data_IF_788582276855
#
_entry.id   IF_788582276855
#
_cell.length_a   1.000
_cell.length_b   1.000
_cell.length_c   1.000
_cell.angle_alpha   90.00
_cell.angle_beta   90.00
_cell.angle_gamma   90.00
#
_symmetry.space_group_name_H-M   'P 1'
#
loop_
_entity.id
_entity.type
_entity.pdbx_description
1 polymer ?
#
# COMPACT_ATOMS: atom_id res chain seq x y z
N UNK A 1 24.98 13.89 58.84
CA UNK A 1 25.02 13.13 57.37
C UNK A 1 23.73 12.40 56.73
N UNK A 2 22.51 12.52 57.08
CA UNK A 2 21.49 12.13 56.63
C UNK A 2 20.22 13.06 55.54
N UNK A 3 20.91 14.40 55.44
CA UNK A 3 20.17 15.02 54.44
C UNK A 3 20.33 15.09 53.00
N UNK A 4 21.56 14.49 52.68
CA UNK A 4 22.47 14.38 51.16
C UNK A 4 21.71 13.48 50.58
N UNK A 5 21.49 11.99 51.02
CA UNK A 5 20.78 10.88 50.33
C UNK A 5 19.51 11.08 50.35
N UNK A 6 18.57 11.39 50.33
CA UNK A 6 17.22 12.20 50.01
C UNK A 6 17.58 12.83 48.64
N UNK A 7 18.15 13.42 47.74
CA UNK A 7 18.24 14.13 47.06
C UNK A 7 18.39 13.55 45.64
N UNK A 8 18.95 12.30 46.06
CA UNK A 8 19.86 11.49 44.96
C UNK A 8 18.27 10.83 44.18
N UNK A 9 17.38 10.23 45.46
CA UNK A 9 16.24 9.29 44.83
C UNK A 9 15.28 10.18 44.45
N UNK A 10 15.36 11.44 44.00
CA UNK A 10 13.99 12.37 43.40
C UNK A 10 15.08 12.72 41.77
N UNK A 11 15.98 12.57 41.70
CA UNK A 11 16.59 12.65 40.55
C UNK A 11 17.16 11.46 39.50
N UNK A 12 16.04 10.60 40.22
CA UNK A 12 16.26 9.41 38.79
C UNK A 12 14.76 9.20 38.26
N UNK A 13 13.80 10.29 38.51
CA UNK A 13 13.04 10.07 37.58
C UNK A 13 12.44 11.06 36.72
N UNK A 14 13.51 11.44 35.55
CA UNK A 14 13.56 12.50 34.70
C UNK A 14 14.33 11.49 32.96
N UNK A 15 15.11 9.98 33.66
CA UNK A 15 15.09 9.36 32.16
C UNK A 15 13.79 9.12 31.41
N UNK A 16 13.15 9.84 30.53
CA UNK A 16 12.64 9.27 29.49
C UNK A 16 13.36 8.30 29.02
N UNK A 17 12.54 6.83 29.58
CA UNK A 17 13.03 5.85 28.75
C UNK A 17 12.55 6.05 27.35
N UNK A 18 13.56 6.01 26.33
CA UNK A 18 13.74 5.84 24.66
C UNK A 18 12.62 4.62 24.72
N UNK A 19 11.34 5.29 24.09
CA UNK A 19 10.43 4.04 22.98
C UNK A 19 11.24 3.38 22.20
N UNK A 20 12.57 2.57 22.25
CA UNK A 20 12.71 1.56 21.69
C UNK A 20 12.56 0.22 21.63
N UNK A 21 11.35 -0.19 21.91
CA UNK A 21 11.21 -1.72 22.46
C UNK A 21 10.22 -2.34 21.14
N UNK A 22 11.21 -1.60 19.76
CA UNK A 22 10.43 -1.85 18.46
C UNK A 22 11.27 -3.28 17.68
N UNK A 23 12.39 -3.94 18.38
CA UNK A 23 12.72 -4.47 17.70
C UNK A 23 12.51 -6.04 17.75
N UNK A 24 11.81 -6.14 16.62
CA UNK A 24 12.04 -7.73 16.12
C UNK A 24 12.53 -8.33 15.02
N UNK A 25 13.39 -7.76 14.90
CA UNK A 25 14.76 -7.79 13.55
C UNK A 25 14.95 -8.79 13.64
N UNK A 26 14.47 -9.87 12.33
CA UNK A 26 14.81 -10.75 12.03
C UNK A 26 13.28 -12.13 12.21
N UNK A 27 12.66 -11.87 12.96
CA UNK A 27 11.47 -12.69 13.89
C UNK A 27 10.43 -12.77 12.21
N UNK A 28 10.34 -11.39 12.14
CA UNK A 28 9.09 -11.46 11.00
C UNK A 28 9.34 -11.08 9.26
N UNK A 29 8.64 -11.61 8.07
CA UNK A 29 9.36 -11.00 7.07
C UNK A 29 7.84 -10.49 6.58
N UNK A 30 7.64 -10.06 5.45
CA UNK A 30 6.93 -9.57 4.92
C UNK A 30 6.85 -9.65 3.11
N UNK A 31 5.95 -10.45 2.39
CA UNK A 31 5.70 -10.61 1.68
C UNK A 31 4.52 -9.67 0.73
N UNK A 32 4.86 -8.61 0.09
CA UNK A 32 3.57 -7.72 -0.88
C UNK A 32 3.88 -8.30 -2.35
N UNK A 33 2.23 -8.54 -2.15
CA UNK A 33 1.68 -8.91 -3.74
C UNK A 33 0.81 -8.13 -4.39
N UNK A 34 1.40 -7.48 -5.56
CA UNK A 34 -0.23 -6.35 -6.51
C UNK A 34 -0.52 -7.34 -7.47
N UNK A 35 -1.42 -7.74 -7.08
CA UNK A 35 -2.34 -8.52 -8.35
C UNK A 35 -3.03 -7.14 -9.18
N UNK A 36 -2.07 -6.39 -10.28
CA UNK A 36 -3.02 -5.36 -11.12
C UNK A 36 -4.14 -5.23 -11.51
N UNK A 37 -5.03 -4.53 -11.04
CA UNK A 37 -6.42 -4.21 -11.74
C UNK A 37 -7.34 -4.99 -10.61
N UNK A 38 -6.88 -5.57 -9.39
CA UNK A 38 -8.03 -6.33 -8.94
C UNK A 38 -9.20 -5.77 -8.45
N UNK A 39 -10.03 -5.46 -8.58
CA UNK A 39 -11.20 -4.62 -7.96
C UNK A 39 -11.71 -5.44 -7.14
N UNK A 40 -11.68 -4.79 -5.65
CA UNK A 40 -12.62 -5.14 -4.25
C UNK A 40 -13.58 -6.35 -4.56
N UNK A 41 -14.81 -6.19 -5.64
CA UNK A 41 -15.63 -7.24 -5.35
C UNK A 41 -15.26 -8.54 -6.40
N UNK A 42 -14.27 -8.54 -7.55
CA UNK A 42 -13.77 -9.87 -7.98
C UNK A 42 -14.26 -11.00 -7.48
N UNK A 43 -13.79 -11.18 -6.19
CA UNK A 43 -13.96 -12.12 -5.37
C UNK A 43 -15.49 -12.60 -5.08
N UNK A 44 -16.12 -11.90 -5.76
CA UNK A 44 -17.92 -12.15 -4.53
C UNK A 44 -18.63 -13.22 -5.82
N UNK A 45 -18.14 -13.11 -7.32
CA UNK A 45 -18.98 -13.33 -8.33
C UNK A 45 -18.34 -15.09 -9.44
N UNK A 46 -17.01 -15.23 -8.06
CA UNK A 46 -15.71 -16.24 -8.91
C UNK A 46 -15.81 -17.40 -7.46
N UNK A 47 -15.53 -18.46 -7.83
CA UNK A 47 -15.15 -19.31 -6.67
C UNK A 47 -13.87 -19.26 -6.12
N UNK A 48 -13.23 -18.65 -5.36
CA UNK A 48 -12.01 -18.26 -4.67
C UNK A 48 -11.57 -19.12 -3.46
N UNK A 49 -11.31 -20.20 -3.37
CA UNK A 49 -11.19 -20.87 -1.30
C UNK A 49 -10.16 -20.49 -1.56
N UNK A 50 -8.79 -20.14 -2.17
CA UNK A 50 -7.64 -19.95 -1.81
C UNK A 50 -7.69 -18.56 -0.90
N UNK A 51 -8.49 -17.58 -1.68
CA UNK A 51 -8.56 -16.60 -1.23
C UNK A 51 -9.36 -16.87 0.21
N UNK A 52 -10.82 -17.38 0.15
CA UNK A 52 -11.62 -17.24 1.29
C UNK A 52 -10.77 -17.61 2.58
N UNK A 53 -9.45 -18.79 2.17
CA UNK A 53 -9.17 -19.30 3.22
C UNK A 53 -7.95 -18.65 3.57
N UNK A 54 -7.49 -17.54 2.81
CA UNK A 54 -6.27 -16.36 3.71
C UNK A 54 -7.43 -15.31 4.33
N UNK A 55 -8.48 -15.35 4.19
CA UNK A 55 -9.53 -14.34 4.96
C UNK A 55 -10.05 -14.56 6.06
N UNK A 56 -10.14 -16.00 5.70
CA UNK A 56 -10.54 -16.80 7.38
C UNK A 56 -9.01 -17.13 8.34
N UNK A 57 -8.08 -17.05 7.99
CA UNK A 57 -6.66 -17.62 8.44
C UNK A 57 -6.17 -15.97 9.01
N UNK A 58 -6.60 -14.90 8.49
CA UNK A 58 -5.84 -13.81 8.71
C UNK A 58 -6.86 -12.49 8.27
N UNK A 59 -6.75 -11.18 7.75
CA UNK A 59 -7.02 -10.19 7.47
C UNK A 59 -7.84 -9.48 6.24
N UNK A 60 -9.24 -9.20 6.06
CA UNK A 60 -9.89 -8.72 4.77
C UNK A 60 -10.44 -7.50 5.07
N UNK A 61 -9.75 -6.48 4.58
CA UNK A 61 -10.64 -5.14 4.12
C UNK A 61 -11.75 -5.16 3.23
N UNK A 62 -12.65 -4.74 3.15
CA UNK A 62 -14.27 -4.39 2.37
C UNK A 62 -13.70 -3.96 1.29
N UNK A 63 -12.83 -2.91 1.23
CA UNK A 63 -11.77 -2.68 0.19
C UNK A 63 -10.88 -1.61 0.58
N UNK A 64 -10.02 -1.14 -0.53
CA UNK A 64 -8.91 0.07 -0.03
C UNK A 64 -9.38 1.43 -0.88
N UNK A 65 -8.94 2.47 -0.78
CA UNK A 65 -8.66 3.17 -1.04
C UNK A 65 -7.25 3.67 -1.51
N UNK A 66 -7.15 3.73 -3.76
CA UNK A 66 -6.23 3.98 -3.90
C UNK A 66 -6.07 5.51 -3.60
N UNK A 67 -4.33 5.82 -3.83
CA UNK A 67 -4.65 7.10 -4.47
C UNK A 67 -5.01 7.73 -5.80
N UNK A 68 -5.77 9.19 -5.76
CA UNK A 68 -5.73 10.03 -7.51
C UNK A 68 -4.19 9.94 -7.78
N UNK A 69 -3.86 9.73 -8.94
CA UNK A 69 -4.38 8.94 -10.02
C UNK A 69 -4.67 7.15 -9.83
N UNK A 70 -5.70 6.87 -10.04
CA UNK A 70 -6.07 5.32 -9.97
C UNK A 70 -5.27 4.67 -11.53
N UNK A 71 -3.56 5.16 -11.31
CA UNK A 71 -2.89 4.05 -12.17
C UNK A 71 -2.18 3.49 -11.91
N UNK A 72 -1.87 2.70 -12.57
CA UNK A 72 -0.47 1.78 -12.08
C UNK A 72 0.70 2.18 -11.54
N UNK A 73 1.45 2.80 -12.15
CA UNK A 73 3.00 2.97 -11.51
C UNK A 73 2.64 3.93 -10.27
N UNK A 74 1.91 5.48 -10.35
CA UNK A 74 2.07 6.12 -8.91
C UNK A 74 0.93 5.49 -7.66
N UNK A 75 0.25 4.62 -7.90
CA UNK A 75 -0.31 3.64 -6.65
C UNK A 75 0.78 2.55 -6.39
N UNK A 76 1.35 2.17 -7.36
CA UNK A 76 2.65 1.35 -6.63
C UNK A 76 3.27 1.77 -5.87
N UNK A 77 3.91 3.17 -6.77
CA UNK A 77 4.87 4.03 -5.45
C UNK A 77 4.19 4.10 -4.38
N UNK A 78 2.92 4.54 -4.05
CA UNK A 78 2.06 5.11 -2.60
C UNK A 78 2.19 3.52 -1.53
N UNK A 79 1.93 2.91 -2.39
CA UNK A 79 2.49 1.20 -1.68
C UNK A 79 3.27 0.96 -0.99
N UNK A 80 4.19 1.43 -1.88
CA UNK A 80 6.15 1.28 -1.21
C UNK A 80 6.47 2.41 -0.51
N UNK A 81 6.10 3.29 -0.55
CA UNK A 81 6.50 4.50 0.37
C UNK A 81 5.52 5.76 1.30
N UNK A 82 4.17 4.95 1.17
CA UNK A 82 3.42 5.30 1.88
C UNK A 82 3.24 7.18 1.61
N UNK A 83 3.39 7.20 0.12
CA UNK A 83 3.50 8.95 -0.07
C UNK A 83 2.15 9.10 -1.17
N UNK A 84 1.50 9.90 -0.84
CA UNK A 84 0.75 10.22 -2.28
C UNK A 84 1.30 11.13 -3.36
N UNK A 85 1.29 10.50 -5.18
CA UNK A 85 2.06 11.17 -6.28
C UNK A 85 2.65 12.28 -5.79
N UNK A 86 1.80 13.52 -5.12
CA UNK A 86 2.13 14.95 -4.93
C UNK A 86 4.01 14.69 -4.40
N UNK A 87 4.19 13.83 -3.01
CA UNK A 87 5.74 13.97 -2.53
C UNK A 87 6.73 13.55 -3.60
N UNK A 88 6.58 12.57 -4.46
CA UNK A 88 7.30 12.08 -5.27
C UNK A 88 8.80 13.48 -5.79
N UNK A 89 9.72 13.23 -5.16
CA UNK A 89 11.03 14.34 -5.89
C UNK A 89 10.92 14.65 -7.35
N UNK A 90 10.85 15.78 -8.12
CA UNK A 90 10.93 15.96 -9.50
C UNK A 90 12.28 15.24 -9.54
N UNK A 91 13.69 15.08 -8.83
CA UNK A 91 14.53 14.55 -9.17
C UNK A 91 14.40 13.32 -9.89
N UNK A 92 14.42 12.75 -11.29
CA UNK A 92 15.10 11.43 -11.78
C UNK A 92 16.54 10.93 -10.98
N UNK A 93 15.75 10.71 -9.70
CA UNK A 93 16.27 9.69 -9.09
C UNK A 93 15.34 8.25 -9.51
N UNK A 94 15.72 7.52 -10.65
CA UNK A 94 15.26 6.34 -10.53
C UNK A 94 15.71 5.43 -9.69
N UNK A 95 14.70 4.60 -9.04
CA UNK A 95 15.33 3.59 -7.37
C UNK A 95 15.60 2.51 -8.36
N UNK A 96 16.32 2.19 -9.24
CA UNK A 96 16.97 1.44 -9.93
C UNK A 96 18.32 1.32 -9.15
N UNK A 97 18.70 2.19 -8.63
CA UNK A 97 19.69 2.42 -7.78
C UNK A 97 19.39 1.49 -5.83
N UNK A 98 18.88 1.11 -6.06
CA UNK A 98 18.28 0.16 -4.21
C UNK A 98 17.91 -1.11 -4.53
N UNK A 99 17.74 -2.20 -5.66
CA UNK A 99 17.71 -3.14 -5.23
C UNK A 99 19.07 -3.67 -5.57
N UNK A 100 19.61 -4.27 -4.46
CA UNK A 100 20.71 -4.96 -3.27
C UNK A 100 21.72 -3.66 -2.77
N UNK A 101 20.63 -2.35 -2.52
CA UNK A 101 21.95 -1.56 -1.90
C UNK A 101 21.74 -2.14 -0.87
N UNK A 102 20.57 -2.40 0.30
CA UNK A 102 20.81 -3.30 1.27
C UNK A 102 20.13 -4.57 1.15
N UNK A 103 20.88 -5.32 1.91
CA UNK A 103 20.85 -6.76 1.62
C UNK A 103 19.86 -8.03 2.38
N UNK A 104 18.89 -6.49 2.83
CA UNK A 104 17.38 -7.52 3.10
C UNK A 104 16.44 -7.42 2.25
N UNK A 105 16.47 -6.92 1.35
CA UNK A 105 14.95 -6.72 0.66
C UNK A 105 15.12 -6.79 -1.15
N UNK A 106 14.10 -7.95 -1.36
CA UNK A 106 13.86 -8.05 -2.94
C UNK A 106 12.71 -7.71 -3.76
N UNK A 107 12.82 -7.53 -5.09
CA UNK A 107 11.43 -6.71 -5.69
C UNK A 107 11.53 -7.70 -7.10
N UNK A 108 10.37 -8.34 -7.81
CA UNK A 108 10.24 -8.76 -9.09
C UNK A 108 8.98 -8.41 -9.88
N UNK A 109 9.15 -7.25 -11.04
CA UNK A 109 8.14 -6.51 -11.66
C UNK A 109 7.24 -6.07 -11.22
N UNK A 110 7.56 -5.20 -9.91
CA UNK A 110 6.87 -3.86 -9.31
C UNK A 110 7.40 -3.25 -9.77
N UNK A 111 6.31 -1.73 -10.17
CA UNK A 111 6.72 -0.36 -10.81
C UNK A 111 7.80 0.54 -10.05
N UNK A 112 8.97 1.08 -10.62
CA UNK A 112 9.72 1.55 -10.31
C UNK A 112 11.27 0.67 -9.72
N UNK A 113 11.35 -0.94 -9.98
CA UNK A 113 12.12 -1.38 -9.74
C UNK A 113 13.20 -2.58 -11.39
N UNK A 114 14.10 -2.81 -11.52
CA UNK A 114 14.24 -2.94 -12.99
C UNK A 114 13.83 -4.03 -13.43
N UNK A 115 12.72 -4.21 -13.87
CA UNK A 115 11.88 -5.13 -14.11
C UNK A 115 11.18 -4.81 -15.33
N UNK A 116 11.81 -5.72 -16.27
CA UNK A 116 10.88 -5.77 -17.89
C UNK A 116 9.88 -6.15 -17.72
N UNK A 117 8.56 -5.16 -17.88
CA UNK A 117 7.35 -6.07 -18.06
C UNK A 117 7.30 -6.46 -19.55
N UNK A 118 7.06 -7.79 -20.38
CA UNK A 118 6.62 -8.32 -21.58
C UNK A 118 5.09 -9.17 -20.96
N UNK A 119 4.38 -8.54 -21.88
CA UNK A 119 2.98 -9.29 -21.20
C UNK A 119 2.86 -10.81 -20.93
N UNK A 120 3.50 -11.27 -20.42
CA UNK A 120 3.99 -12.89 -20.17
C UNK A 120 2.82 -13.12 -19.16
N UNK A 121 1.32 -13.53 -20.02
CA UNK A 121 0.26 -14.30 -18.96
C UNK A 121 0.60 -15.90 -18.94
N UNK A 122 1.72 -16.03 -18.84
CA UNK A 122 2.47 -17.89 -19.02
C UNK A 122 2.57 -18.52 -17.28
N UNK A 123 0.93 -19.33 -17.14
CA UNK A 123 1.07 -19.99 -15.60
C UNK A 123 2.68 -19.82 -15.56
N UNK A 124 3.49 -20.91 -16.42
CA UNK A 124 5.00 -21.20 -16.16
C UNK A 124 5.77 -20.44 -15.38
N UNK A 125 5.73 -18.96 -15.81
CA UNK A 125 6.55 -17.57 -15.47
C UNK A 125 6.07 -17.13 -14.31
N UNK A 126 5.05 -17.42 -13.72
CA UNK A 126 4.22 -16.88 -12.06
C UNK A 126 4.95 -18.20 -11.76
N UNK A 127 4.49 -19.31 -11.60
CA UNK A 127 5.10 -20.31 -11.16
C UNK A 127 7.06 -20.11 -10.57
N UNK A 128 7.49 -19.92 -11.76
CA UNK A 128 9.28 -19.59 -11.68
C UNK A 128 9.28 -18.23 -10.72
N UNK A 129 9.05 -17.56 -10.85
CA UNK A 129 8.80 -16.31 -10.16
C UNK A 129 8.68 -16.38 -8.65
N UNK A 130 7.29 -17.07 -8.24
CA UNK A 130 7.15 -17.40 -7.28
C UNK A 130 8.13 -18.46 -6.27
N UNK A 131 8.23 -19.60 -7.24
CA UNK A 131 9.41 -20.33 -6.86
C UNK A 131 10.78 -19.59 -6.34
N UNK A 132 11.53 -18.68 -7.15
CA UNK A 132 12.00 -17.97 -6.98
C UNK A 132 12.34 -17.61 -5.64
N UNK A 133 11.35 -16.52 -5.62
CA UNK A 133 11.10 -15.94 -4.28
C UNK A 133 10.89 -17.06 -3.02
N UNK A 134 10.65 -17.49 -3.00
CA UNK A 134 10.23 -18.33 -2.00
C UNK A 134 11.21 -19.30 -1.23
N UNK A 135 11.98 -20.01 -2.47
CA UNK A 135 13.33 -21.05 -2.40
C UNK A 135 14.05 -20.01 -2.38
N UNK A 136 14.88 -19.48 -3.30
CA UNK A 136 16.15 -18.53 -3.33
C UNK A 136 15.92 -17.06 -2.33
N UNK A 137 14.65 -16.31 -2.13
CA UNK A 137 14.90 -15.03 -1.27
C UNK A 137 14.37 -14.93 -0.05
N UNK A 138 13.68 -16.15 0.34
CA UNK A 138 12.95 -15.32 1.37
C UNK A 138 14.11 -17.13 2.48
N UNK A 139 14.53 -18.42 1.40
CA UNK A 139 14.80 -19.53 2.33
C UNK A 139 16.26 -19.43 2.10
N UNK A 140 17.12 -19.17 1.13
CA UNK A 140 18.55 -19.07 0.81
C UNK A 140 19.04 -17.95 1.42
N UNK A 141 18.88 -16.92 0.89
CA UNK A 141 19.08 -14.68 0.86
C UNK A 141 18.48 -14.62 2.26
N UNK A 142 17.39 -15.41 2.79
CA UNK A 142 17.16 -14.89 4.25
C UNK A 142 16.57 -13.04 3.81
N UNK A 143 16.06 -13.13 2.70
CA UNK A 143 15.68 -11.28 2.65
C UNK A 143 14.49 -11.50 3.61
N UNK A 144 13.86 -10.12 4.27
CA UNK A 144 13.08 -9.42 5.18
C UNK A 144 11.51 -9.34 4.49
N UNK A 145 12.26 -8.63 3.26
CA UNK A 145 10.93 -7.89 2.73
C UNK A 145 11.60 -8.41 0.84
N UNK A 146 10.14 -8.93 0.79
CA UNK A 146 9.73 -9.34 -0.95
C UNK A 146 8.39 -8.50 -1.60
N UNK A 147 8.90 -7.57 -2.51
CA UNK A 147 7.45 -7.36 -2.87
C UNK A 147 7.41 -7.60 -4.52
N UNK A 148 5.85 -8.50 -5.20
CA UNK A 148 6.19 -9.22 -6.04
C UNK A 148 4.58 -8.78 -7.71
N UNK A 149 4.56 -8.64 -8.33
CA UNK A 149 3.90 -7.93 -9.03
C UNK A 149 3.34 -8.97 -10.12
N UNK A 150 2.11 -9.20 -10.49
CA UNK A 150 1.04 -9.28 -11.32
C UNK A 150 0.48 -8.70 -12.09
N UNK A 151 0.49 -7.95 -13.80
CA UNK A 151 0.00 -7.27 -14.33
C UNK A 151 -1.32 -7.89 -14.75
N UNK A 152 -2.59 -9.34 -14.16
CA UNK A 152 -3.26 -9.23 -14.05
C UNK A 152 -4.17 -9.45 -12.66
N UNK A 153 -5.47 -8.99 -12.65
CA UNK A 153 -6.80 -9.54 -13.95
C UNK A 153 -6.23 -8.26 -14.74
N UNK A 154 -5.84 -7.20 -14.97
CA UNK A 154 -5.67 -5.86 -15.30
C UNK A 154 -5.59 -5.99 -16.58
N UNK A 155 -4.63 -6.89 -17.08
CA UNK A 155 -4.63 -7.00 -19.07
C UNK A 155 -5.75 -7.65 -19.63
N UNK A 156 -6.69 -8.66 -18.46
CA UNK A 156 -7.91 -9.54 -19.16
C UNK A 156 -8.85 -8.53 -18.98
N UNK A 157 -9.09 -7.35 -17.97
CA UNK A 157 -9.84 -6.62 -17.39
C UNK A 157 -9.98 -5.56 -18.64
N UNK A 158 -8.97 -5.18 -19.39
CA UNK A 158 -8.56 -3.67 -20.71
C UNK A 158 -9.12 -4.76 -21.73
N UNK A 159 -8.93 -6.05 -22.02
CA UNK A 159 -9.26 -6.43 -23.49
C UNK A 159 -10.58 -6.80 -23.52
N UNK A 160 -11.07 -7.71 -22.04
CA UNK A 160 -12.80 -8.15 -22.31
C UNK A 160 -13.77 -7.80 -21.52
N UNK A 161 -13.22 -6.47 -20.44
CA UNK A 161 -14.44 -5.87 -19.37
C UNK A 161 -14.00 -6.13 -18.13
N UNK A 162 -14.00 -5.40 -16.63
CA UNK A 162 -14.14 -5.90 -15.62
C UNK A 162 -15.36 -7.26 -15.46
N UNK A 163 -16.20 -7.14 -16.32
CA UNK A 163 -17.83 -8.18 -15.87
C UNK A 163 -17.66 -9.75 -17.36
N UNK A 164 -16.83 -9.82 -17.77
CA UNK A 164 -16.70 -10.86 -18.57
C UNK A 164 -16.00 -11.84 -17.96
N UNK A 165 -16.39 -13.12 -18.67
CA UNK A 165 -16.61 -14.26 -18.57
C UNK A 165 -14.90 -14.44 -18.44
N UNK A 166 -13.96 -13.80 -19.19
CA UNK A 166 -12.76 -14.34 -19.41
C UNK A 166 -12.35 -13.71 -17.94
N UNK A 167 -12.37 -12.32 -17.30
CA UNK A 167 -11.75 -11.91 -16.09
C UNK A 167 -11.99 -12.91 -15.13
N UNK A 168 -13.21 -13.23 -15.09
CA UNK A 168 -13.97 -14.42 -14.02
C UNK A 168 -12.94 -15.61 -13.90
N UNK A 169 -12.96 -16.06 -15.67
CA UNK A 169 -11.48 -17.29 -15.50
C UNK A 169 -10.08 -16.77 -14.85
N UNK A 170 -9.16 -15.66 -15.45
CA UNK A 170 -8.45 -15.17 -14.97
C UNK A 170 -8.33 -14.87 -13.15
N UNK A 171 -9.63 -14.20 -12.89
CA UNK A 171 -9.28 -14.38 -11.29
C UNK A 171 -9.51 -15.95 -10.65
N UNK A 172 -10.05 -16.54 -11.34
CA UNK A 172 -9.47 -18.55 -10.50
C UNK A 172 -8.00 -18.46 -10.70
N UNK A 173 -7.58 -18.04 -11.89
CA UNK A 173 -6.32 -18.30 -11.90
C UNK A 173 -5.34 -17.61 -10.88
N UNK A 174 -5.80 -16.33 -10.64
CA UNK A 174 -5.13 -15.64 -9.46
C UNK A 174 -5.48 -16.18 -8.38
N UNK A 175 -6.60 -16.57 -7.85
CA UNK A 175 -6.80 -18.01 -6.67
C UNK A 175 -5.78 -18.78 -6.61
N UNK A 176 -5.49 -19.44 -7.61
CA UNK A 176 -4.64 -20.84 -7.52
C UNK A 176 -3.15 -20.71 -7.62
N UNK A 177 -2.70 -19.43 -7.85
CA UNK A 177 -1.50 -18.82 -7.54
C UNK A 177 -1.49 -18.26 -5.94
N UNK A 178 -2.45 -17.30 -5.45
CA UNK A 178 -2.40 -17.40 -4.22
C UNK A 178 -2.17 -18.64 -3.38
N UNK A 179 -3.29 -19.46 -3.44
CA UNK A 179 -3.05 -21.35 -2.58
C UNK A 179 -1.81 -21.52 -3.30
N UNK A 180 -0.98 -21.41 -4.15
CA UNK A 180 0.49 -22.15 -4.48
C UNK A 180 1.31 -21.33 -3.71
N UNK A 181 1.62 -19.89 -3.80
CA UNK A 181 2.22 -19.47 -2.99
C UNK A 181 2.09 -19.24 -1.28
N UNK A 182 1.29 -19.56 -0.83
CA UNK A 182 0.91 -20.26 0.38
C UNK A 182 1.64 -21.87 0.77
N UNK A 183 1.15 -22.74 -0.19
CA UNK A 183 1.82 -23.80 -0.31
C UNK A 183 3.22 -23.69 0.24
N UNK A 184 3.92 -22.91 -1.12
CA UNK A 184 5.39 -23.23 -1.04
C UNK A 184 5.91 -22.34 0.19
N UNK A 185 5.47 -21.15 0.71
CA UNK A 185 5.58 -20.52 2.19
C UNK A 185 6.28 -21.81 3.25
N UNK A 186 4.64 -22.91 3.54
CA UNK A 186 4.69 -23.63 4.20
C UNK A 186 6.03 -25.04 4.13
N UNK A 187 5.94 -25.15 2.56
CA UNK A 187 7.34 -26.17 2.42
C UNK A 187 8.67 -25.36 2.66
N UNK A 188 8.53 -24.36 2.38
CA UNK A 188 9.74 -24.01 2.38
C UNK A 188 10.50 -23.36 4.25
N UNK A 189 9.38 -23.80 5.34
CA UNK A 189 9.30 -23.90 6.50
C UNK A 189 9.25 -22.35 6.76
N UNK A 190 8.61 -21.12 6.16
CA UNK A 190 8.18 -20.01 6.52
C UNK A 190 7.02 -19.34 7.25
N UNK A 191 5.94 -20.23 7.38
CA UNK A 191 4.96 -20.29 8.16
C UNK A 191 4.64 -19.39 9.37
N UNK A 192 5.73 -19.45 10.24
CA UNK A 192 6.00 -18.95 11.04
C UNK A 192 6.74 -17.70 11.11
N UNK A 193 7.25 -17.15 10.32
CA UNK A 193 8.20 -16.01 10.46
C UNK A 193 7.16 -15.01 9.46
N UNK A 194 6.67 -15.55 8.08
CA UNK A 194 6.33 -14.72 6.87
C UNK A 194 5.12 -14.62 6.86
N UNK A 195 4.43 -12.82 6.65
CA UNK A 195 3.46 -12.37 6.30
C UNK A 195 3.07 -12.11 5.06
N UNK A 196 2.41 -12.28 4.77
CA UNK A 196 1.57 -12.36 2.94
C UNK A 196 0.70 -11.30 2.69
N UNK A 197 0.61 -10.13 2.64
CA UNK A 197 -0.17 -9.22 2.08
C UNK A 197 -0.50 -8.91 0.52
N UNK A 198 -1.35 -9.61 0.40
CA UNK A 198 -2.31 -9.07 -1.06
C UNK A 198 -3.10 -8.27 -1.58
N UNK A 199 -2.75 -7.21 -2.39
CA UNK A 199 -3.80 -6.30 -2.83
C UNK A 199 -3.42 -5.83 -4.57
N UNK A 200 -3.93 -4.54 -4.51
CA UNK A 200 -3.75 -3.74 -5.93
C UNK A 200 -4.27 -2.58 -6.16
N UNK A 201 -3.29 -2.44 -7.02
CA UNK A 201 -3.09 -0.24 -7.24
C UNK A 201 -4.50 0.02 -7.62
N UNK A 202 -5.43 -0.54 -8.66
CA UNK A 202 -6.90 0.03 -8.84
C UNK A 202 -7.48 -1.33 -8.88
N UNK A 203 -8.85 -0.63 -9.61
CA UNK A 203 -9.96 -1.68 -9.86
C UNK A 203 -10.13 -1.30 -11.22
N UNK A 204 -11.45 -1.42 -11.60
CA UNK A 204 -11.65 -1.32 -13.67
C UNK A 204 -13.05 -1.14 -13.15
N UNK A 205 -12.98 -0.25 -14.53
CA UNK A 205 -14.55 0.06 -14.79
C UNK A 205 -14.77 -0.11 -16.24
N UNK A 206 -16.34 -0.40 -17.08
CA UNK A 206 -16.13 -0.69 -17.92
C UNK A 206 -16.72 0.71 -19.00
N UNK A 207 -15.82 0.61 -20.21
CA UNK A 207 -16.01 1.54 -21.18
C UNK A 207 -17.19 1.51 -22.07
N UNK A 208 -18.00 2.32 -22.06
CA UNK A 208 -19.02 1.73 -22.89
C UNK A 208 -18.76 2.80 -24.40
N UNK A 209 -19.22 1.96 -25.29
CA UNK A 209 -18.74 2.78 -27.02
C UNK A 209 -20.20 2.46 -27.77
N UNK A 210 -20.21 3.25 -29.31
CA UNK A 210 -20.77 3.12 -30.25
C UNK A 210 -22.74 3.05 -30.09
N UNK A 211 -22.75 4.42 -29.37
CA UNK A 211 -24.16 4.88 -28.98
C UNK A 211 -24.78 4.22 -27.78
N UNK A 212 -23.98 3.51 -26.88
CA UNK A 212 -24.58 2.83 -25.81
C UNK A 212 -24.15 4.19 -24.49
N UNK A 213 -23.42 5.37 -24.83
CA UNK A 213 -23.01 6.49 -24.30
C UNK A 213 -23.17 7.27 -25.22
N UNK A 214 -23.40 8.90 -24.63
CA UNK A 214 -22.69 9.79 -25.06
C UNK A 214 -21.37 10.27 -25.38
N UNK A 215 -20.75 10.04 -26.00
CA UNK A 215 -19.38 10.03 -26.33
C UNK A 215 -18.82 11.31 -26.12
N UNK A 216 -17.78 12.00 -25.47
CA UNK A 216 -17.19 13.60 -24.99
C UNK A 216 -16.20 13.39 -25.86
N UNK A 217 -16.20 14.35 -26.93
CA UNK A 217 -15.45 14.92 -28.00
C UNK A 217 -14.66 15.86 -27.90
N UNK A 218 -13.71 16.18 -27.13
CA UNK A 218 -13.22 17.57 -27.26
C UNK A 218 -13.20 18.47 -28.42
N UNK A 219 -12.77 17.77 -29.66
CA UNK A 219 -12.16 18.59 -30.92
C UNK A 219 -14.28 19.36 -31.59
N UNK A 220 -15.02 18.87 -30.93
CA UNK A 220 -16.46 19.16 -30.99
C UNK A 220 -17.19 20.27 -30.18
N UNK A 221 -16.22 20.44 -28.85
CA UNK A 221 -16.33 21.58 -27.79
C UNK A 221 -16.33 22.94 -28.49
N UNK A 222 -17.45 23.88 -28.64
CA UNK A 222 -17.46 25.02 -29.26
C UNK A 222 -16.26 25.90 -28.41
N UNK A 223 -15.03 26.47 -29.19
CA UNK A 223 -14.43 27.10 -28.09
C UNK A 223 -12.79 26.78 -28.25
N UNK A 224 -13.10 24.71 -27.91
CA UNK A 224 -11.66 24.55 -27.95
C UNK A 224 -11.26 23.69 -29.16
N UNK A 225 -9.55 24.43 -29.01
CA UNK A 225 -9.19 23.87 -30.09
C UNK A 225 -7.32 23.66 -30.07
N UNK A 226 -7.30 22.06 -30.51
CA UNK A 226 -5.82 21.32 -30.13
C UNK A 226 -4.64 21.86 -30.73
N UNK A 227 -4.55 23.44 -31.33
CA UNK A 227 -3.42 24.50 -31.86
C UNK A 227 -3.25 25.41 -30.58
N UNK A 228 -4.05 25.26 -29.45
CA UNK A 228 -3.86 26.16 -28.35
C UNK A 228 -3.33 25.49 -26.92
N UNK A 229 -3.36 24.23 -27.52
CA UNK A 229 -2.12 23.35 -26.65
C UNK A 229 -0.72 23.05 -27.11
N UNK A 230 0.04 22.97 -25.95
CA UNK A 230 1.36 23.20 -26.11
C UNK A 230 1.89 21.48 -26.18
N UNK A 231 1.26 20.56 -24.86
CA UNK A 231 1.11 19.29 -24.72
C UNK A 231 -0.11 18.75 -24.21
N UNK A 232 -0.56 17.46 -24.17
CA UNK A 232 -0.93 16.77 -24.22
C UNK A 232 -0.98 15.41 -23.36
N UNK A 233 -0.60 15.27 -22.18
CA UNK A 233 -0.50 13.95 -21.49
C UNK A 233 -1.75 12.94 -22.15
N UNK A 234 -1.16 11.82 -22.65
CA UNK A 234 -2.38 10.83 -22.90
C UNK A 234 -1.85 9.83 -22.32
N UNK A 235 -1.79 9.54 -20.54
CA UNK A 235 -1.88 8.07 -20.72
C UNK A 235 -3.33 7.47 -21.07
N UNK A 236 -3.34 6.40 -21.79
CA UNK A 236 -4.74 6.10 -22.15
C UNK A 236 -5.98 5.56 -21.18
N UNK A 237 -6.92 7.06 -21.27
CA UNK A 237 -7.90 6.45 -20.03
C UNK A 237 -8.83 7.95 -19.96
N UNK A 238 -9.50 7.76 -18.94
CA UNK A 238 -10.29 8.30 -18.04
C UNK A 238 -10.46 9.93 -17.89
N UNK A 239 -8.70 9.84 -17.12
CA UNK A 239 -8.44 11.13 -16.48
C UNK A 239 -7.09 11.53 -18.13
N UNK A 240 -7.06 13.04 -18.21
CA UNK A 240 -6.48 13.72 -19.35
C UNK A 240 -5.59 14.84 -18.11
N UNK A 241 -4.16 15.46 -18.34
CA UNK A 241 -3.66 16.78 -18.66
C UNK A 241 -3.64 17.43 -20.23
N UNK A 242 -4.36 18.78 -20.01
CA UNK A 242 -3.77 19.45 -21.00
C UNK A 242 -2.82 20.40 -20.90
N UNK A 243 -1.92 20.87 -21.33
CA UNK A 243 -1.00 21.89 -21.50
C UNK A 243 -1.27 23.03 -22.38
N UNK A 244 -1.91 24.28 -22.13
CA UNK A 244 -1.90 25.04 -22.72
C UNK A 244 -0.92 26.09 -23.21
N UNK A 245 -0.83 26.51 -24.69
CA UNK A 245 -0.14 27.54 -24.70
C UNK A 245 -0.02 28.80 -23.96
N UNK A 246 1.21 29.35 -23.85
CA UNK A 246 1.26 30.58 -23.04
C UNK A 246 0.23 31.50 -23.35
N UNK A 247 -0.49 31.86 -22.22
CA UNK A 247 -1.85 32.57 -22.58
C UNK A 247 -2.96 31.93 -23.20
N UNK A 248 -3.17 30.86 -23.54
CA UNK A 248 -4.16 30.39 -23.57
C UNK A 248 -4.88 29.57 -22.46
N UNK A 249 -4.54 29.57 -21.66
CA UNK A 249 -4.92 29.07 -20.30
C UNK A 249 -6.54 29.46 -20.00
N UNK A 250 -7.11 30.45 -19.42
CA UNK A 250 -8.25 30.54 -19.47
C UNK A 250 -9.51 30.26 -21.14
N UNK A 251 -8.91 30.93 -21.72
CA UNK A 251 -9.43 30.26 -23.08
C UNK A 251 -10.05 28.82 -23.25
N UNK A 252 -9.24 27.83 -23.14
CA UNK A 252 -9.20 26.28 -22.82
C UNK A 252 -10.02 25.94 -22.23
N UNK A 253 -9.84 26.41 -20.66
CA UNK A 253 -10.39 26.37 -19.71
C UNK A 253 -12.17 26.86 -20.08
N UNK A 254 -12.04 27.79 -20.39
CA UNK A 254 -13.50 27.92 -20.36
C UNK A 254 -14.52 27.86 -21.39
N UNK A 255 -13.60 27.00 -22.20
CA UNK A 255 -14.33 26.38 -23.44
C UNK A 255 -14.91 24.84 -23.10
N UNK A 256 -14.18 24.25 -21.88
CA UNK A 256 -13.85 23.15 -21.43
C UNK A 256 -15.23 23.19 -19.97
N UNK A 257 -14.86 23.69 -19.57
CA UNK A 257 -15.44 23.84 -17.76
C UNK A 257 -16.92 23.94 -18.37
N UNK A 258 -17.75 22.77 -17.87
CA UNK A 258 -19.16 22.81 -17.96
C UNK A 258 -19.30 22.41 -19.15
N UNK A 259 -18.84 22.26 -20.71
CA UNK A 259 -19.23 22.03 -22.08
C UNK A 259 -19.67 20.44 -21.87
N UNK A 260 -19.52 19.64 -21.11
CA UNK A 260 -20.40 18.52 -20.64
C UNK A 260 -20.75 18.23 -18.88
N UNK A 261 -22.02 17.94 -18.44
CA UNK A 261 -22.36 16.78 -17.09
C UNK A 261 -21.02 16.36 -16.52
N UNK A 262 -20.48 15.21 -17.30
CA UNK A 262 -19.43 14.69 -17.35
C UNK A 262 -17.75 14.99 -17.31
N UNK A 263 -17.80 15.88 -17.57
CA UNK A 263 -16.31 16.77 -17.97
C UNK A 263 -16.24 17.41 -16.71
N UNK A 264 -15.13 17.31 -15.53
CA UNK A 264 -15.02 17.64 -14.96
C UNK A 264 -13.53 18.59 -15.47
N UNK A 265 -13.25 19.53 -15.28
CA UNK A 265 -11.89 20.35 -15.50
C UNK A 265 -11.79 20.95 -14.51
N UNK A 266 -10.35 21.24 -14.02
CA UNK A 266 -10.17 21.78 -13.01
C UNK A 266 -8.61 22.44 -13.73
N UNK A 267 -8.49 23.68 -13.30
CA UNK A 267 -7.14 24.12 -13.34
C UNK A 267 -6.29 23.77 -12.05
N UNK A 268 -5.14 23.66 -12.17
CA UNK A 268 -4.35 23.36 -10.64
C UNK A 268 -4.42 23.75 -9.13
N UNK A 269 -4.69 25.22 -9.40
CA UNK A 269 -5.58 25.38 -7.98
C UNK A 269 -7.06 25.15 -7.29
N UNK A 270 -7.16 24.70 -8.43
CA UNK A 270 -9.02 24.64 -8.38
C UNK A 270 -9.26 22.87 -7.71
N UNK A 271 -8.24 21.94 -8.15
CA UNK A 271 -8.01 20.51 -8.03
C UNK A 271 -8.29 20.27 -6.25
N UNK A 272 -9.40 19.26 -6.35
CA UNK A 272 -10.42 19.29 -4.64
C UNK A 272 -8.46 18.53 -3.64
N UNK A 273 -9.19 18.73 -2.60
CA UNK A 273 -7.92 18.84 -1.84
C UNK A 273 -7.83 17.42 -1.10
N UNK A 274 -9.23 16.26 -1.27
CA UNK A 274 -8.90 15.26 -1.16
C UNK A 274 -7.83 14.20 -2.11
N UNK A 275 -8.13 14.87 -3.08
CA UNK A 275 -7.65 14.00 -4.49
C UNK A 275 -5.64 14.07 -3.67
N UNK A 276 -5.16 14.68 -3.37
CA UNK A 276 -3.75 14.89 -3.05
C UNK A 276 -2.60 15.20 -4.15
N UNK A 277 -3.56 15.48 -5.20
CA UNK A 277 -3.09 15.94 -6.66
C UNK A 277 -1.73 16.84 -7.15
N UNK A 278 -2.28 18.17 -6.20
CA UNK A 278 -1.93 19.41 -7.13
C UNK A 278 -0.86 20.05 -6.09
N UNK A 279 0.71 20.16 -6.45
CA UNK A 279 1.32 20.32 -6.04
C UNK A 279 2.35 21.49 -6.49
N UNK A 280 3.05 22.74 -5.73
CA UNK A 280 4.21 23.12 -6.33
C UNK A 280 5.40 22.72 -7.08
N UNK A 281 5.57 21.39 -7.22
CA UNK A 281 6.75 20.89 -7.77
C UNK A 281 6.42 20.17 -9.19
N UNK A 282 5.37 19.46 -9.35
CA UNK A 282 4.85 19.59 -11.10
C UNK A 282 4.73 21.04 -11.82
N UNK A 283 5.90 20.94 -12.33
CA UNK A 283 5.83 22.12 -13.39
C UNK A 283 5.07 23.02 -13.47
N UNK A 284 4.96 24.45 -13.13
CA UNK A 284 3.92 25.73 -13.09
C UNK A 284 3.56 25.28 -14.34
N UNK A 285 2.98 24.76 -15.05
CA UNK A 285 1.94 24.02 -16.12
C UNK A 285 0.66 24.27 -15.53
N UNK A 286 -0.09 25.25 -16.25
CA UNK A 286 -1.94 25.62 -15.85
C UNK A 286 -2.27 23.98 -16.43
N UNK A 287 -2.46 23.25 -15.67
CA UNK A 287 -2.43 21.83 -15.98
C UNK A 287 -4.30 21.78 -15.87
N UNK A 288 -5.12 21.70 -17.06
CA UNK A 288 -6.20 21.41 -17.09
C UNK A 288 -6.32 19.72 -16.73
N UNK A 289 -6.64 19.35 -15.63
CA UNK A 289 -6.95 18.03 -15.46
C UNK A 289 -8.77 17.34 -15.85
N UNK A 290 -8.81 16.94 -16.73
CA UNK A 290 -10.04 16.49 -17.39
C UNK A 290 -10.45 15.04 -16.58
N UNK A 291 -11.14 15.38 -15.91
CA UNK A 291 -11.73 13.15 -15.12
C UNK A 291 -13.09 14.06 -15.76
N UNK A 292 -13.32 12.79 -16.55
CA UNK A 292 -14.08 11.76 -17.04
C UNK A 292 -14.81 10.79 -16.53
N UNK A 293 -16.08 10.87 -15.97
CA UNK A 293 -17.28 9.85 -14.74
C UNK A 293 -17.68 8.95 -16.09
N UNK A 294 -17.59 9.26 -17.64
CA UNK A 294 -18.17 8.70 -18.71
C UNK A 294 -17.32 8.84 -20.07
N UNK A 295 -16.71 8.10 -20.82
CA UNK A 295 -15.88 7.61 -21.47
C UNK A 295 -16.58 8.94 -22.69
N UNK A 296 -14.64 9.48 -22.37
CA UNK A 296 -14.73 10.76 -23.58
C UNK A 296 -13.22 10.05 -24.10
N UNK A 297 -13.40 10.84 -25.56
CA UNK A 297 -11.93 10.40 -26.50
C UNK A 297 -11.69 11.24 -27.54
N UNK A 298 -10.41 11.16 -28.25
CA UNK A 298 -9.80 11.20 -29.17
C UNK A 298 -9.66 9.62 -29.79
N UNK A 299 -10.11 9.12 -30.57
CA UNK A 299 -10.24 7.96 -31.36
C UNK A 299 -8.99 6.93 -31.38
N UNK A 300 -8.62 6.59 -29.99
CA UNK A 300 -7.45 5.30 -29.89
C UNK A 300 -7.53 4.92 -28.99
N UNK A 301 -8.24 5.16 -28.01
CA UNK A 301 -8.95 3.78 -26.98
C UNK A 301 -9.50 2.71 -27.57
N UNK A 302 -8.99 1.74 -27.28
CA UNK A 302 -9.77 0.10 -27.94
C UNK A 302 -10.20 -0.58 -26.53
N UNK A 303 -9.58 -0.53 -25.66
CA UNK A 303 -9.95 -1.45 -24.06
C UNK A 303 -12.13 -1.41 -24.05
N UNK A 304 -12.26 -2.65 -23.81
CA UNK A 304 -13.60 -2.76 -22.76
C UNK A 304 -13.21 -2.14 -21.63
N UNK A 305 -12.51 -2.25 -21.08
CA UNK A 305 -12.18 -1.78 -19.55
C UNK A 305 -11.42 -1.00 -19.27
N UNK A 306 -11.32 -0.19 -18.64
CA UNK A 306 -10.30 0.94 -17.88
C UNK A 306 -10.45 1.80 -16.63
N UNK A 307 -9.17 2.42 -16.33
CA UNK A 307 -8.96 2.74 -15.23
C UNK A 307 -8.58 3.88 -14.89
N UNK A 308 -8.26 4.81 -13.73
CA UNK A 308 -7.85 6.23 -14.08
C UNK A 308 -8.84 7.22 -13.77
N UNK A 309 -10.26 6.59 -12.89
CA UNK A 309 -10.83 7.98 -13.12
C UNK A 309 -10.80 7.90 -11.25
N UNK A 310 -11.84 8.96 -10.77
CA UNK A 310 -11.99 9.18 -9.37
C UNK A 310 -11.92 8.16 -8.26
N UNK A 311 -10.79 8.40 -7.39
CA UNK A 311 -10.65 7.30 -6.60
C UNK A 311 -11.68 7.02 -5.73
N UNK A 312 -12.45 8.08 -5.57
CA UNK A 312 -13.74 7.82 -4.55
C UNK A 312 -14.99 6.79 -5.20
N UNK A 313 -14.57 6.61 -6.75
CA UNK A 313 -15.67 5.48 -7.56
C UNK A 313 -15.52 4.12 -6.87
N UNK A 314 -16.39 3.46 -6.67
CA UNK A 314 -16.43 2.36 -5.83
C UNK A 314 -15.32 1.25 -7.64
N UNK A 315 -15.70 1.41 -8.28
CA UNK A 315 -15.09 0.79 -9.43
C UNK A 315 -13.33 0.32 -9.50
N UNK A 316 -12.63 2.00 -8.78
CA UNK A 316 -11.83 2.31 -8.72
C UNK A 316 -10.88 1.40 -7.31
N UNK A 317 -12.08 0.93 -6.37
CA UNK A 317 -11.43 0.51 -5.34
C UNK A 317 -10.57 -1.05 -5.06
N UNK A 318 -9.32 -1.20 -5.27
CA UNK A 318 -8.93 -2.65 -5.07
C UNK A 318 -8.95 -3.41 -3.73
N UNK A 319 -9.19 -4.31 -3.78
CA UNK A 319 -9.04 -5.46 -2.83
C UNK A 319 -7.96 -5.30 -1.97
N UNK A 320 -7.84 -5.95 -0.43
CA UNK A 320 -6.85 -6.22 0.44
C UNK A 320 -7.17 -7.71 1.45
N UNK A 321 -5.76 -8.33 1.77
CA UNK A 321 -6.24 -9.54 2.55
C UNK A 321 -4.64 -9.47 3.29
N UNK A 322 -4.63 -9.93 4.09
CA UNK A 322 -3.36 -10.18 4.85
C UNK A 322 -3.16 -11.53 5.85
N UNK A 323 -1.86 -12.31 5.55
CA UNK A 323 -2.01 -13.17 6.84
C UNK A 323 -0.84 -13.61 6.89
N UNK A 324 -0.63 -14.06 8.30
CA UNK A 324 0.69 -14.54 9.00
C UNK A 324 1.12 -14.71 10.28
N UNK A 325 1.89 -14.97 10.92
CA UNK A 325 2.45 -14.54 12.36
C UNK A 325 1.78 -13.29 13.01
N UNK A 326 1.89 -12.23 12.29
CA UNK A 326 1.67 -10.77 12.76
C UNK A 326 0.50 -10.29 12.89
N UNK A 327 -0.52 -11.19 11.76
CA UNK A 327 -1.92 -10.46 11.70
C UNK A 327 -2.83 -11.50 12.75
N UNK A 328 -4.05 -11.04 12.49
CA UNK A 328 -5.53 -11.54 13.90
C UNK A 328 -5.85 -12.33 12.52
N UNK A 329 -6.85 -13.28 13.09
CA UNK A 329 -7.59 -14.57 12.33
C UNK A 329 -9.01 -13.95 11.90
N UNK A 330 -9.50 -14.62 10.97
CA UNK A 330 -10.87 -14.75 11.01
C UNK A 330 -11.56 -12.92 11.10
N UNK A 331 -10.78 -11.90 10.57
CA UNK A 331 -11.18 -10.50 11.27
C UNK A 331 -11.69 -10.03 9.72
N UNK A 332 -12.89 -9.14 9.32
CA UNK A 332 -13.15 -8.36 8.91
C UNK A 332 -12.59 -7.03 9.18
N UNK A 333 -12.27 -5.73 8.34
CA UNK A 333 -12.31 -4.60 8.34
C UNK A 333 -12.98 -3.72 8.06
N UNK A 334 -13.18 -2.28 8.26
CA UNK A 334 -13.46 -1.65 7.13
C UNK A 334 -12.35 -0.87 6.16
N UNK A 335 -13.18 -0.09 5.56
CA UNK A 335 -12.08 0.91 4.44
C UNK A 335 -11.04 1.47 4.71
N UNK A 336 -10.00 1.37 4.22
CA UNK A 336 -9.03 2.34 4.36
C UNK A 336 -7.91 2.61 3.40
N UNK A 337 -6.73 3.65 3.43
CA UNK A 337 -6.50 4.20 2.29
C UNK A 337 -5.23 3.30 1.88
N UNK A 338 -4.60 2.72 0.71
CA UNK A 338 -3.73 2.10 0.03
C UNK A 338 -2.53 2.89 1.00
N UNK A 339 -2.26 4.15 1.24
CA UNK A 339 -1.06 4.87 1.78
C UNK A 339 -0.78 4.26 3.09
N UNK A 340 -1.58 3.78 4.07
CA UNK A 340 -1.62 3.19 5.10
C UNK A 340 -0.45 1.84 5.05
N UNK A 341 -0.46 1.17 3.60
CA UNK A 341 0.22 0.06 3.96
C UNK A 341 1.49 0.00 3.65
N UNK A 342 2.39 0.89 3.43
CA UNK A 342 3.57 1.21 4.01
C UNK A 342 3.94 1.20 5.62
N UNK A 343 3.12 2.17 6.48
CA UNK A 343 3.88 2.25 7.88
C UNK A 343 3.31 0.91 8.49
N UNK A 344 2.02 0.03 7.70
CA UNK A 344 1.85 -1.30 8.17
C UNK A 344 2.99 -2.11 7.77
N UNK A 345 3.65 -2.20 6.85
CA UNK A 345 4.42 -3.17 6.47
C UNK A 345 6.08 -3.04 7.49
N UNK A 346 6.40 -1.62 7.53
CA UNK A 346 7.08 -1.53 8.93
C UNK A 346 6.88 -1.80 9.64
N UNK A 347 5.88 -1.73 10.40
CA UNK A 347 5.46 -2.26 11.53
C UNK A 347 5.07 -3.90 11.80
N UNK A 348 5.37 -4.28 10.69
CA UNK A 348 5.51 -5.93 10.80
C UNK A 348 6.76 -6.34 10.82
N UNK A 349 7.81 -5.33 10.17
CA UNK A 349 9.25 -5.55 10.32
C UNK A 349 10.14 -4.99 11.48
N UNK A 350 9.15 -4.46 12.49
CA UNK A 350 9.48 -3.93 13.59
C UNK A 350 10.64 -2.58 13.06
N UNK A 351 10.47 -1.61 11.69
CA UNK A 351 11.35 -1.07 11.41
C UNK A 351 10.51 0.27 11.58
N UNK A 352 11.22 1.30 11.57
CA UNK A 352 11.04 3.09 12.09
C UNK A 352 10.64 3.13 10.33
N UNK A 353 9.30 3.89 10.19
CA UNK A 353 8.72 4.05 8.72
C UNK A 353 9.29 5.60 8.63
N UNK A 354 9.99 6.05 7.21
CA UNK A 354 10.33 7.63 6.86
C UNK A 354 9.53 7.95 6.62
N UNK A 355 9.67 9.90 7.02
CA UNK A 355 8.45 10.13 6.65
C UNK A 355 7.50 10.32 5.65
N UNK A 356 6.08 9.75 5.89
CA UNK A 356 5.12 9.47 4.91
C UNK A 356 3.96 9.90 5.42
N UNK A 357 2.74 9.93 4.27
CA UNK A 357 1.11 10.14 4.67
C UNK A 357 0.53 9.29 5.20
N UNK A 358 0.76 7.97 5.48
CA UNK A 358 0.01 6.64 6.17
C UNK A 358 -0.03 7.07 7.52
N UNK A 359 -1.15 6.71 8.52
CA UNK A 359 -1.36 6.46 9.92
C UNK A 359 -1.94 4.69 10.04
N UNK A 360 -1.25 4.24 10.89
CA UNK A 360 -1.49 3.09 11.50
C UNK A 360 -2.61 2.91 12.15
N UNK A 361 -3.17 4.06 12.92
CA UNK A 361 -4.23 3.56 14.50
C UNK A 361 -5.80 3.29 13.59
N UNK A 362 -5.70 3.22 12.71
CA UNK A 362 -7.19 2.90 12.22
C UNK A 362 -6.95 1.07 11.71
N UNK A 363 -5.47 0.64 11.17
CA UNK A 363 -5.06 -0.67 10.95
C UNK A 363 -4.36 -1.14 11.76
N UNK A 364 -4.01 -1.12 13.71
CA UNK A 364 -3.69 -1.68 14.78
C UNK A 364 -4.68 -2.75 15.07
N UNK A 365 -6.08 -2.56 14.73
CA UNK A 365 -6.82 -4.00 15.20
C UNK A 365 -6.35 -5.28 14.30
N UNK A 366 -5.78 -5.08 12.56
CA UNK A 366 -5.62 -5.75 12.12
C UNK A 366 -3.91 -7.02 12.80
N UNK A 367 -3.76 -6.34 13.85
CA UNK A 367 -2.35 -6.85 14.27
C UNK A 367 -3.08 -7.63 15.45
N UNK A 368 -2.15 -9.20 15.92
CA UNK A 368 -2.23 -9.68 16.67
C UNK A 368 -1.54 -8.70 18.09
N UNK A 369 -2.02 -8.56 19.27
CA UNK A 369 -0.96 -8.24 20.27
C UNK A 369 0.23 -8.53 20.34
N UNK A 370 1.81 -7.89 19.70
CA UNK A 370 2.73 -8.49 19.78
C UNK A 370 3.14 -8.40 21.27
N UNK A 371 3.07 -9.69 22.18
CA UNK A 371 3.22 -9.50 23.69
C UNK A 371 3.69 -8.38 23.92
N UNK A 372 3.00 -7.48 24.26
CA UNK A 372 3.92 -6.61 25.21
C UNK A 372 4.01 -7.30 26.38
N UNK A 373 5.27 -7.76 26.65
CA UNK A 373 5.92 -7.89 27.62
C UNK A 373 6.28 -6.62 28.65
N UNK A 374 4.68 -5.98 29.17
CA UNK A 374 4.83 -5.63 29.99
C UNK A 374 5.41 -6.37 31.59
N UNK A 375 6.82 -6.29 31.50
CA UNK A 375 7.35 -6.25 33.04
C UNK A 375 6.21 -5.47 33.35
N UNK A 376 5.55 -6.07 34.33
CA UNK A 376 5.18 -5.12 35.41
C UNK A 376 6.38 -4.75 36.30
N UNK A 377 6.54 -3.84 36.21
CA UNK A 377 7.55 -3.06 37.15
C UNK A 377 7.53 -3.19 38.75
N UNK A 378 6.11 -3.38 38.90
CA UNK A 378 5.54 -3.79 40.20
C UNK A 378 6.14 -4.72 40.68
N UNK A 379 6.21 -5.77 40.03
CA UNK A 379 6.82 -7.54 40.51
C UNK A 379 8.03 -7.65 40.40
N UNK A 380 9.09 -6.65 39.77
CA UNK A 380 10.20 -6.41 40.02
C UNK A 380 10.73 -5.81 40.96
N UNK A 381 10.49 -4.55 41.70
CA UNK A 381 10.43 -3.96 42.36
C UNK A 381 9.38 -4.44 43.86
N UNK A 382 9.02 -4.99 43.53
CA UNK A 382 8.48 -5.96 45.11
C UNK A 382 9.24 -7.47 45.34
N UNK A 383 9.62 -7.79 43.96
CA UNK A 383 10.91 -8.98 44.38
C UNK A 383 12.23 -8.33 44.74
N UNK A 384 12.71 -7.02 44.12
CA UNK A 384 13.72 -6.14 45.09
C UNK A 384 13.54 -5.56 46.41
N UNK A 385 12.71 -5.40 46.77
CA UNK A 385 12.01 -4.85 48.56
C UNK A 385 11.94 -5.79 49.28
N UNK A 386 11.78 -7.11 48.65
CA UNK A 386 11.33 -8.07 49.46
C UNK A 386 13.19 -8.59 49.74
N UNK A 387 14.32 -8.77 48.59
CA UNK A 387 15.71 -9.42 48.49
C UNK A 387 16.35 -8.45 49.57
N UNK A 388 15.55 -6.85 49.38
CA UNK A 388 16.82 -5.90 50.03
C UNK A 388 15.84 -6.32 51.77
N UNK A 389 14.72 -6.50 51.82
CA UNK A 389 14.27 -6.51 53.40
C UNK A 389 14.69 -7.62 54.05
N UNK A 390 15.12 -8.46 53.15
CA UNK A 390 15.55 -9.80 53.89
C UNK A 390 17.22 -9.94 53.91
N UNK A 391 17.88 -9.12 53.41
CA UNK A 391 19.39 -8.78 53.42
C UNK A 391 19.15 -8.11 54.83
N UNK A 392 18.22 -7.13 54.89
CA UNK A 392 18.26 -5.85 56.18
C UNK A 392 18.24 -6.64 57.55
N UNK A 393 17.45 -7.76 57.74
CA UNK A 393 17.04 -8.35 58.84
C UNK A 393 17.79 -9.44 59.26
N UNK A 394 18.62 -9.91 58.58
CA UNK A 394 19.67 -10.23 58.67
C UNK A 394 21.02 -10.42 59.12
N UNK A 395 21.17 -8.80 59.29
CA UNK A 395 22.31 -8.05 59.88
C UNK A 395 22.25 -7.31 61.06
N UNK A 396 21.05 -8.40 61.93
CA UNK A 396 21.63 -7.86 63.52
C UNK A 396 22.75 -8.53 63.74
N UNK A 397 23.91 -7.81 64.68
CA UNK A 397 24.95 -8.55 65.76
C UNK A 397 24.43 -9.03 66.73
N UNK A 398 24.38 -10.39 67.71
CA UNK A 398 23.95 -11.16 68.81
C UNK A 398 24.94 -10.14 69.54
N UNK A 399 25.30 -9.17 70.25
CA UNK A 399 25.62 -8.82 71.37
C UNK A 399 24.79 -8.74 72.41
N UNK A 400 24.44 -9.77 73.66
CA UNK A 400 23.99 -9.32 74.74
C UNK A 400 25.03 -10.08 75.73
N UNK A 401 25.37 -9.77 76.38
CA UNK A 401 26.74 -9.66 77.73
C UNK A 401 25.99 -10.94 78.33
N UNK A 402 26.47 -12.01 79.41
CA UNK A 402 26.63 -12.56 80.54
C UNK A 402 26.97 -11.48 81.49
N UNK A 403 26.24 -10.76 82.48
CA UNK A 403 27.13 -10.77 84.17
C UNK A 403 26.31 -10.41 84.85
N UNK A 404 25.84 -11.46 86.01
CA UNK A 404 25.38 -10.99 87.21
C UNK A 404 23.98 -10.82 87.95
#
# INVERSE_FOLDING_TARGET
>A
MYYVMLCLLLAASSSGVPLDRYSTKGQHKVLLISFDGFRWDYDRNVDTPNLDTMAKDGVKARYVTPPYLTITSPTHFTLLTGTYCRSIPSEKLPYYATQFKNEWAGSLHFPGTQSTYQGETQTTKWKENVEKMMSTWFSEMDLDFVSLYFGEPDSTGHKYGPDSPERREMVKQVDRTVGYIRSLAEQNGLADSLNIIITADHGMSNVYRNGLVKEITLSRIPGFAFRDIAFHLVDFGPSGMLLPKKGMLDKVYDALKGAHPHLHVFKKEEMPKRLHFATASYPSFSSLTLDMSSTGWVHMQFNAGEHGFDNEEMDMKPFFRAVGPACQKNLEVGPFETVNIYPLMCHILGIKPDPNCGHLDGQRPMFCMLAELRIDLNLFQVLLLIVVSGILTLQRPSWITWYR
#
